data_IF_939078244649
#
_entry.id   IF_939078244649
#
_cell.length_a   1.000
_cell.length_b   1.000
_cell.length_c   1.000
_cell.angle_alpha   90.00
_cell.angle_beta   90.00
_cell.angle_gamma   90.00
#
_symmetry.space_group_name_H-M   'P 1'
#
loop_
_entity.id
_entity.type
_entity.pdbx_description
1 polymer ?
#
# COMPACT_ATOMS: atom_id res chain seq x y z
N UNK A 1 -46.33 -5.32 27.57
CA UNK A 1 -45.81 -6.12 27.23
C UNK A 1 -44.67 -5.97 26.34
N UNK A 2 -43.30 -5.47 26.30
CA UNK A 2 -42.25 -5.77 25.64
C UNK A 2 -41.75 -6.27 25.14
N UNK A 3 -41.79 -6.83 23.91
CA UNK A 3 -41.20 -8.29 23.06
C UNK A 3 -39.58 -7.49 23.13
N UNK A 4 -38.47 -8.72 23.87
CA UNK A 4 -37.29 -8.36 23.41
C UNK A 4 -36.73 -9.06 22.47
N UNK A 5 -36.64 -8.48 21.28
CA UNK A 5 -35.91 -8.60 20.13
C UNK A 5 -34.27 -9.34 20.05
N UNK A 6 -34.47 -10.10 20.86
CA UNK A 6 -32.48 -10.88 20.46
C UNK A 6 -31.71 -10.67 19.20
N UNK A 7 -31.26 -9.84 19.31
CA UNK A 7 -30.05 -9.98 18.17
C UNK A 7 -29.35 -10.90 17.85
N UNK A 8 -29.82 -11.62 16.91
CA UNK A 8 -28.66 -13.14 16.99
C UNK A 8 -27.19 -12.35 15.99
N UNK A 9 -26.36 -12.25 17.07
CA UNK A 9 -24.94 -12.34 16.48
C UNK A 9 -24.76 -13.86 15.37
N UNK A 10 -24.41 -13.37 14.16
CA UNK A 10 -23.90 -14.64 12.77
C UNK A 10 -22.53 -14.43 13.57
N UNK A 11 -22.09 -15.99 13.72
CA UNK A 11 -20.95 -16.00 14.36
C UNK A 11 -20.18 -15.84 12.51
N UNK A 12 -19.91 -14.55 12.30
CA UNK A 12 -19.27 -14.87 10.33
C UNK A 12 -17.87 -15.43 10.74
N UNK A 13 -17.77 -16.71 10.61
CA UNK A 13 -16.93 -17.68 10.80
C UNK A 13 -15.12 -16.78 9.70
N UNK A 14 -14.65 -16.17 11.27
CA UNK A 14 -13.62 -15.75 10.04
C UNK A 14 -12.40 -15.98 9.57
N UNK A 15 -12.67 -16.08 8.53
CA UNK A 15 -11.78 -16.52 7.59
C UNK A 15 -10.62 -15.50 8.21
N UNK A 16 -9.23 -15.83 9.34
CA UNK A 16 -8.56 -14.91 8.87
C UNK A 16 -7.53 -14.86 7.45
N UNK A 17 -7.56 -13.83 7.41
CA UNK A 17 -6.67 -13.21 5.91
C UNK A 17 -5.56 -13.54 6.37
N UNK A 18 -5.08 -14.51 5.16
CA UNK A 18 -3.94 -15.33 4.97
C UNK A 18 -2.42 -14.01 5.64
N UNK A 19 -2.06 -14.99 6.90
CA UNK A 19 -1.22 -13.75 7.36
C UNK A 19 -0.09 -13.88 6.31
N UNK A 20 0.52 -13.13 6.14
CA UNK A 20 1.56 -13.27 4.91
C UNK A 20 3.35 -13.73 6.21
N UNK A 21 3.18 -14.79 5.88
CA UNK A 21 3.40 -15.96 6.43
C UNK A 21 5.34 -16.20 6.49
N UNK A 22 5.76 -14.88 6.61
CA UNK A 22 7.50 -15.06 7.56
C UNK A 22 8.15 -13.84 7.10
N UNK A 23 9.70 -13.54 7.55
CA UNK A 23 9.87 -11.53 8.28
C UNK A 23 9.96 -11.10 7.07
N UNK A 24 9.47 -9.49 7.11
CA UNK A 24 9.67 -8.54 6.38
C UNK A 24 11.15 -8.72 5.31
N UNK A 25 11.13 -8.29 3.84
CA UNK A 25 12.16 -8.46 3.12
C UNK A 25 13.57 -7.57 4.01
N UNK A 26 13.12 -6.61 4.60
CA UNK A 26 14.34 -6.41 5.48
C UNK A 26 14.33 -7.02 7.02
N UNK A 27 15.69 -7.88 7.04
CA UNK A 27 16.18 -8.68 7.88
C UNK A 27 17.02 -8.09 8.99
N UNK A 28 16.69 -7.44 10.38
CA UNK A 28 17.17 -6.88 11.41
C UNK A 28 18.61 -7.31 11.76
N UNK A 29 18.37 -8.82 11.61
CA UNK A 29 19.31 -9.69 12.02
C UNK A 29 20.52 -10.01 11.26
N UNK A 30 20.60 -9.20 9.87
CA UNK A 30 21.41 -9.26 8.50
C UNK A 30 21.10 -7.57 8.21
N UNK A 31 20.85 -7.02 8.92
CA UNK A 31 20.71 -5.23 8.40
C UNK A 31 22.00 -4.42 7.52
N UNK A 32 23.16 -5.34 7.61
CA UNK A 32 24.56 -5.44 7.20
C UNK A 32 24.30 -5.31 5.22
N UNK A 33 23.13 -5.92 4.49
CA UNK A 33 23.11 -6.09 3.83
C UNK A 33 22.25 -5.88 3.09
N UNK A 34 22.20 -4.71 3.67
CA UNK A 34 20.89 -3.53 3.27
C UNK A 34 21.52 -2.27 3.58
N UNK A 35 22.91 -1.84 3.03
CA UNK A 35 23.69 -0.77 3.10
C UNK A 35 22.72 0.78 2.81
N UNK A 36 21.48 0.48 1.91
CA UNK A 36 20.75 1.39 1.60
C UNK A 36 19.72 1.68 2.59
N UNK A 37 19.26 0.93 3.30
CA UNK A 37 18.36 0.95 4.54
C UNK A 37 18.68 2.10 5.60
N UNK A 38 18.03 3.10 5.73
CA UNK A 38 18.23 3.52 7.05
C UNK A 38 17.93 3.21 8.39
N UNK A 39 19.74 2.84 9.11
CA UNK A 39 18.70 2.28 10.05
C UNK A 39 18.04 3.06 11.92
N UNK A 40 18.93 4.00 11.20
CA UNK A 40 19.63 5.30 12.67
C UNK A 40 17.52 6.08 12.58
N UNK A 41 17.48 7.03 14.05
CA UNK A 41 16.05 7.30 13.87
C UNK A 41 16.89 8.97 13.51
N UNK A 42 17.23 9.46 13.16
CA UNK A 42 17.46 10.68 12.38
C UNK A 42 18.09 10.05 10.77
N UNK A 43 16.70 10.66 9.82
CA UNK A 43 17.20 10.42 8.38
C UNK A 43 17.54 11.64 7.52
N UNK A 44 18.90 11.18 7.02
CA UNK A 44 19.57 12.42 6.13
C UNK A 44 19.66 11.99 4.69
N UNK A 45 18.11 12.48 4.12
CA UNK A 45 18.14 11.69 2.80
C UNK A 45 18.08 12.74 1.64
N UNK A 46 18.95 13.72 1.71
CA UNK A 46 19.65 14.51 0.78
C UNK A 46 18.39 15.54 -0.03
N UNK A 47 18.86 15.16 -1.52
CA UNK A 47 17.51 16.10 -2.41
C UNK A 47 16.44 14.89 -3.01
N UNK A 48 15.17 15.69 -3.30
CA UNK A 48 14.10 14.73 -3.54
C UNK A 48 14.91 13.85 -4.97
N UNK A 49 14.00 12.71 -4.87
CA UNK A 49 14.55 11.86 -6.13
C UNK A 49 13.11 12.36 -7.33
N UNK A 50 13.64 12.77 -8.33
CA UNK A 50 13.09 12.90 -9.52
C UNK A 50 13.16 12.31 -10.52
N UNK A 51 13.68 10.83 -10.60
CA UNK A 51 13.37 9.79 -11.67
C UNK A 51 11.84 8.97 -11.41
N UNK A 52 10.93 9.55 -10.43
CA UNK A 52 9.67 9.38 -11.10
C UNK A 52 8.49 10.16 -10.94
N UNK A 53 7.63 9.53 -11.12
CA UNK A 53 6.07 10.31 -11.73
C UNK A 53 5.57 11.30 -10.05
N UNK A 54 6.89 11.40 -9.21
CA UNK A 54 6.62 12.53 -8.13
C UNK A 54 6.91 13.53 -8.40
N UNK A 55 5.81 14.24 -9.06
CA UNK A 55 5.83 15.62 -9.16
C UNK A 55 5.23 16.39 -8.11
N UNK A 56 6.30 17.08 -7.40
CA UNK A 56 6.58 18.17 -6.10
C UNK A 56 5.41 19.55 -6.28
N UNK A 57 4.25 19.38 -6.94
CA UNK A 57 3.87 20.41 -6.94
C UNK A 57 2.25 20.63 -5.72
N UNK A 58 2.25 19.43 -5.12
CA UNK A 58 0.72 19.43 -4.40
C UNK A 58 2.06 19.47 -2.90
N UNK A 59 1.12 20.76 -1.84
CA UNK A 59 1.67 21.39 -0.61
C UNK A 59 1.69 19.26 0.13
N UNK A 60 2.54 19.70 1.20
CA UNK A 60 2.64 18.45 2.17
C UNK A 60 3.40 16.95 1.55
N UNK A 61 3.45 16.73 0.42
CA UNK A 61 4.39 15.72 -0.22
C UNK A 61 5.80 15.54 0.58
N UNK A 62 6.11 14.42 1.14
CA UNK A 62 7.08 13.85 1.52
C UNK A 62 8.00 13.14 0.56
N UNK A 63 9.48 13.67 0.45
CA UNK A 63 10.06 12.64 -0.46
C UNK A 63 10.15 11.15 -0.73
N UNK A 64 10.10 10.68 -1.94
CA UNK A 64 9.49 9.06 -2.41
C UNK A 64 10.66 8.66 -1.50
N UNK A 65 11.96 8.85 -1.23
CA UNK A 65 12.67 7.79 -0.03
C UNK A 65 12.09 7.39 1.06
N UNK A 66 11.02 8.64 1.31
CA UNK A 66 10.67 7.72 3.32
C UNK A 66 9.67 6.66 2.82
N UNK A 67 8.78 6.99 1.95
CA UNK A 67 8.05 5.49 1.69
C UNK A 67 8.88 4.58 1.26
N UNK A 68 9.78 4.63 0.64
CA UNK A 68 10.60 3.72 0.01
C UNK A 68 11.56 2.58 1.21
N UNK A 69 11.84 3.68 1.85
CA UNK A 69 12.55 2.89 3.35
C UNK A 69 11.17 2.19 4.13
N UNK A 70 10.69 3.17 4.42
CA UNK A 70 8.90 2.32 5.51
C UNK A 70 8.82 1.20 4.97
N UNK A 71 8.50 0.78 3.34
CA UNK A 71 7.90 0.01 2.70
C UNK A 71 8.47 -1.26 2.79
N UNK A 72 10.28 -1.05 2.62
CA UNK A 72 11.03 -2.21 2.63
C UNK A 72 11.55 -2.34 3.96
N UNK A 73 11.27 -1.76 4.66
CA UNK A 73 11.45 -2.45 6.24
C UNK A 73 10.56 -2.81 6.82
N UNK A 74 8.87 -2.71 7.03
CA UNK A 74 7.80 -3.11 7.39
C UNK A 74 6.75 -3.87 6.48
N UNK A 75 7.17 -4.51 5.59
CA UNK A 75 6.17 -4.90 4.30
C UNK A 75 7.40 -5.73 3.41
N UNK A 76 6.40 -6.63 2.83
CA UNK A 76 6.88 -7.71 1.73
C UNK A 76 6.01 -7.49 0.60
N UNK A 77 7.16 -7.96 -0.60
CA UNK A 77 6.35 -7.80 -2.36
C UNK A 77 4.86 -8.72 -1.88
N UNK A 78 3.50 -8.11 -2.36
CA UNK A 78 2.06 -8.60 -1.86
C UNK A 78 1.48 -8.51 -1.23
N UNK A 79 2.05 -8.20 0.22
CA UNK A 79 1.80 -6.96 1.40
C UNK A 79 0.45 -6.04 0.76
N UNK A 80 0.09 -5.85 1.61
CA UNK A 80 -1.08 -4.36 1.51
C UNK A 80 -1.08 -3.51 2.46
N UNK A 81 -1.17 -2.24 2.12
CA UNK A 81 -0.98 -0.74 2.53
C UNK A 81 -2.07 -0.18 2.51
N UNK A 82 -2.39 0.43 3.82
CA UNK A 82 -3.49 1.84 3.74
C UNK A 82 -2.61 2.88 4.16
N UNK A 83 -2.79 3.76 3.21
CA UNK A 83 -2.70 5.63 3.77
C UNK A 83 -3.95 6.34 3.47
N UNK A 84 -4.11 6.66 4.65
CA UNK A 84 -5.92 7.24 4.94
C UNK A 84 -5.25 9.16 4.71
N UNK A 85 -4.19 9.28 4.43
CA UNK A 85 -4.01 10.69 3.87
C UNK A 85 -3.34 10.67 2.67
N UNK A 86 -3.77 9.85 1.31
CA UNK A 86 -2.89 9.65 0.39
C UNK A 86 -2.17 10.48 -0.48
N UNK A 87 -2.64 11.88 -0.59
CA UNK A 87 -2.50 12.71 -1.43
C UNK A 87 -2.26 12.35 -2.68
N UNK A 88 -1.11 13.19 -3.48
CA UNK A 88 -0.79 13.14 -4.46
C UNK A 88 -0.42 11.62 -4.54
N UNK A 89 -0.30 10.59 -3.46
CA UNK A 89 -0.29 9.15 -4.04
C UNK A 89 1.31 8.97 -3.83
N UNK A 90 2.45 9.40 -3.47
CA UNK A 90 3.50 9.02 -3.17
C UNK A 90 3.84 7.82 -2.39
N UNK A 91 2.78 7.11 -1.85
CA UNK A 91 3.09 5.94 -1.01
C UNK A 91 2.49 4.99 -1.99
N UNK A 92 1.45 4.75 -2.68
CA UNK A 92 1.14 4.41 -3.59
C UNK A 92 1.90 4.30 -4.69
N UNK A 93 2.35 5.06 -5.24
CA UNK A 93 3.40 5.50 -6.14
C UNK A 93 4.69 3.95 -5.75
N UNK A 94 5.02 4.02 -5.00
CA UNK A 94 6.40 3.54 -3.94
C UNK A 94 5.75 1.81 -3.96
N UNK A 95 4.44 1.63 -3.44
CA UNK A 95 4.28 0.55 -3.53
C UNK A 95 3.71 -0.20 -4.84
N UNK A 96 3.34 0.05 -5.72
CA UNK A 96 3.56 -0.47 -7.29
C UNK A 96 4.85 -0.68 -7.92
N UNK A 97 5.95 0.78 -7.67
CA UNK A 97 7.47 0.17 -7.55
C UNK A 97 8.01 -0.95 -7.14
N UNK A 98 7.77 -1.24 -5.89
CA UNK A 98 8.35 -1.67 -4.53
C UNK A 98 7.46 -3.37 -5.37
N UNK A 99 6.38 -3.58 -5.74
CA UNK A 99 5.64 -4.85 -6.01
C UNK A 99 4.72 -5.15 -4.33
N UNK A 100 4.14 -3.88 -3.70
CA UNK A 100 3.01 -4.28 -2.50
C UNK A 100 1.47 -4.04 -3.26
N UNK A 101 0.66 -4.21 -2.40
CA UNK A 101 -0.71 -3.32 -3.14
C UNK A 101 -1.11 -2.32 -1.96
N UNK A 102 -1.89 -1.69 -2.32
CA UNK A 102 -1.72 0.02 -1.84
C UNK A 102 -3.77 0.52 -2.16
N UNK A 103 -3.56 1.14 -0.95
CA UNK A 103 -5.04 1.65 -0.78
C UNK A 103 -4.54 3.21 -0.56
N UNK A 104 -5.08 3.99 -1.03
CA UNK A 104 -5.31 5.42 -0.58
C UNK A 104 -6.74 6.03 -0.43
N UNK A 105 -6.74 6.84 0.75
CA UNK A 105 -7.87 7.49 1.08
C UNK A 105 -7.64 9.11 0.91
N UNK A 106 -8.36 9.70 0.27
CA UNK A 106 -7.87 11.26 0.00
C UNK A 106 -9.53 11.64 -0.24
N UNK A 107 -9.50 13.35 0.83
CA UNK A 107 -10.73 13.71 0.63
C UNK A 107 -11.19 14.86 -0.23
N UNK A 108 -9.89 15.15 -0.76
CA UNK A 108 -10.60 16.18 -2.20
C UNK A 108 -10.74 15.37 -3.44
N UNK A 109 -11.44 15.18 -3.98
CA UNK A 109 -12.17 14.62 -5.23
C UNK A 109 -10.94 14.88 -6.42
N UNK A 110 -10.44 16.03 -6.79
CA UNK A 110 -9.79 16.77 -7.40
C UNK A 110 -7.82 15.88 -7.49
N UNK A 111 -7.68 16.11 -6.47
CA UNK A 111 -6.57 15.37 -6.10
C UNK A 111 -6.76 14.39 -5.98
N UNK A 112 -7.23 13.33 -5.56
CA UNK A 112 -7.52 11.84 -5.92
C UNK A 112 -7.65 11.33 -7.36
N UNK A 113 -8.05 12.00 -8.11
CA UNK A 113 -8.01 12.20 -9.82
C UNK A 113 -6.48 12.41 -10.31
N UNK A 114 -5.87 12.93 -10.08
CA UNK A 114 -4.59 13.45 -10.26
C UNK A 114 -3.76 12.09 -9.42
N UNK A 115 -4.05 11.93 -8.46
CA UNK A 115 -3.34 10.83 -7.40
C UNK A 115 -3.03 9.74 -8.35
N UNK A 116 -4.52 8.77 -9.13
CA UNK A 116 -4.89 7.96 -9.55
C UNK A 116 -4.02 8.15 -11.36
N UNK A 117 -4.04 8.96 -11.53
CA UNK A 117 -2.98 9.36 -12.86
C UNK A 117 -1.81 8.98 -12.82
N UNK A 118 -0.92 9.86 -11.71
CA UNK A 118 -0.02 9.60 -11.30
C UNK A 118 0.42 8.01 -10.92
N UNK A 119 -0.45 7.57 -10.30
CA UNK A 119 0.12 5.79 -9.99
C UNK A 119 -0.19 5.19 -11.18
N UNK A 120 -0.82 5.72 -12.03
CA UNK A 120 -1.30 5.00 -13.41
C UNK A 120 0.12 4.85 -14.23
N UNK A 121 1.09 5.99 -14.49
CA UNK A 121 1.92 6.62 -15.13
C UNK A 121 2.90 5.10 -13.92
N UNK A 122 3.02 5.03 -12.91
CA UNK A 122 4.08 4.59 -12.22
C UNK A 122 4.55 2.93 -12.81
N UNK A 123 5.76 2.84 -12.99
CA UNK A 123 6.06 1.26 -13.24
C UNK A 123 5.75 0.43 -12.16
N UNK A 124 5.32 -0.77 -12.77
CA UNK A 124 5.33 -1.78 -11.60
C UNK A 124 5.85 -3.34 -12.02
N UNK A 125 6.55 -3.18 -10.88
CA UNK A 125 7.65 -4.53 -10.91
C UNK A 125 6.44 -6.10 -10.71
N UNK A 126 5.81 -6.03 -10.55
CA UNK A 126 4.77 -6.83 -10.68
C UNK A 126 3.21 -6.44 -10.81
N UNK A 127 2.34 -7.56 -10.33
CA UNK A 127 0.53 -7.55 -10.63
C UNK A 127 0.39 -7.00 -9.55
N UNK A 128 -0.11 -5.79 -9.36
CA UNK A 128 -0.61 -5.18 -7.79
C UNK A 128 -1.31 -3.94 -8.20
N UNK A 129 -2.11 -4.16 -7.14
CA UNK A 129 -3.22 -2.87 -6.93
C UNK A 129 -3.13 -1.71 -5.83
N UNK A 130 -2.79 -0.50 -6.71
CA UNK A 130 -2.95 0.38 -6.15
C UNK A 130 -4.04 1.44 -6.16
N UNK A 131 -4.98 1.87 -5.74
CA UNK A 131 -6.05 2.57 -6.00
C UNK A 131 -6.25 3.85 -4.84
N UNK A 132 -7.12 4.66 -5.03
CA UNK A 132 -7.60 6.04 -3.81
C UNK A 132 -8.60 6.08 -4.56
N UNK A 133 -9.40 6.24 -3.02
CA UNK A 133 -10.39 6.25 -3.05
C UNK A 133 -11.02 7.85 -2.19
N UNK A 134 -11.79 8.02 -2.98
CA UNK A 134 -12.36 9.84 -2.14
C UNK A 134 -13.30 9.49 -0.87
N UNK A 135 -12.76 10.33 0.40
CA UNK A 135 -13.22 10.11 1.35
C UNK A 135 -12.74 10.40 2.94
N UNK A 136 -13.23 11.03 3.72
CA UNK A 136 -13.06 11.53 4.62
C UNK A 136 -12.73 10.01 5.85
N UNK A 137 -11.62 10.04 6.06
CA UNK A 137 -10.73 8.85 6.61
C UNK A 137 -11.25 8.75 8.29
N UNK A 138 -12.18 9.67 8.89
CA UNK A 138 -12.63 10.08 10.47
C UNK A 138 -14.27 9.69 9.76
N UNK A 139 -14.63 9.29 8.68
CA UNK A 139 -16.09 8.47 8.78
C UNK A 139 -15.80 6.96 8.86
N UNK A 140 -16.43 6.29 9.59
CA UNK A 140 -16.71 4.94 9.74
C UNK A 140 -18.34 4.82 8.24
N UNK A 141 -17.71 4.55 7.52
CA UNK A 141 -18.42 4.00 6.07
C UNK A 141 -19.84 3.33 6.91
N UNK A 142 -20.98 3.38 6.04
CA UNK A 142 -22.27 3.17 6.02
C UNK A 142 -22.26 1.39 6.45
N UNK A 143 -21.34 0.81 6.74
CA UNK A 143 -21.10 -0.29 6.61
C UNK A 143 -21.17 -1.35 5.36
N UNK A 144 -20.90 -0.76 4.17
CA UNK A 144 -21.31 -0.89 2.80
C UNK A 144 -19.65 -1.71 2.81
N UNK A 145 -19.62 -2.74 1.99
CA UNK A 145 -18.40 -3.33 1.61
C UNK A 145 -18.11 -2.71 0.22
N UNK A 146 -16.89 -2.20 0.56
CA UNK A 146 -16.31 -1.76 -1.27
C UNK A 146 -15.84 -2.97 -1.60
N UNK A 147 -15.89 -3.43 -2.24
CA UNK A 147 -15.41 -4.97 -3.37
C UNK A 147 -13.75 -4.37 -3.20
N UNK A 148 -13.27 -5.66 -2.55
CA UNK A 148 -11.55 -5.27 -2.84
C UNK A 148 -11.50 -6.40 -3.97
N UNK A 149 -10.68 -5.69 -5.14
CA UNK A 149 -10.88 -6.16 -6.59
C UNK A 149 -10.32 -7.51 -5.82
N UNK A 150 -10.48 -8.50 -6.83
CA UNK A 150 -10.15 -9.74 -6.55
C UNK A 150 -8.29 -9.94 -6.98
N UNK A 151 -7.74 -10.59 -6.41
CA UNK A 151 -6.44 -10.41 -6.63
C UNK A 151 -5.82 -11.27 -7.91
N UNK A 152 -5.52 -10.22 -8.67
CA UNK A 152 -4.94 -10.61 -10.19
C UNK A 152 -4.57 -11.68 -10.25
N UNK A 153 -4.53 -13.00 -10.82
CA UNK A 153 -3.95 -14.41 -10.71
C UNK A 153 -2.57 -14.11 -11.20
N UNK A 154 -1.62 -14.50 -10.45
CA UNK A 154 -0.17 -14.79 -10.75
C UNK A 154 0.15 -15.42 -12.03
N UNK A 155 0.89 -15.27 -13.35
CA UNK A 155 0.60 -16.23 -14.43
C UNK A 155 1.87 -17.18 -13.94
N UNK A 156 1.47 -18.46 -14.12
CA UNK A 156 2.22 -19.44 -13.08
C UNK A 156 3.53 -19.30 -13.98
N UNK A 157 5.07 -19.24 -13.58
CA UNK A 157 6.30 -19.63 -14.17
C UNK A 157 5.84 -20.86 -14.65
N UNK A 158 6.54 -20.85 -16.24
CA UNK A 158 6.39 -22.01 -16.70
C UNK A 158 7.86 -22.25 -16.27
N UNK A 159 7.81 -23.60 -15.43
CA UNK A 159 9.06 -24.09 -15.28
C UNK A 159 9.94 -24.51 -16.48
N UNK A 160 10.72 -23.18 -17.05
CA UNK A 160 12.03 -23.96 -18.25
C UNK A 160 12.10 -25.23 -17.72
N UNK A 161 12.18 -26.31 -18.27
CA UNK A 161 12.74 -27.93 -18.41
C UNK A 161 13.83 -27.58 -19.10
N UNK A 162 15.11 -27.31 -18.73
CA UNK A 162 16.42 -27.22 -19.39
C UNK A 162 16.57 -28.75 -20.07
N UNK A 163 16.83 -29.06 -21.32
CA UNK A 163 17.07 -29.88 -22.16
C UNK A 163 18.60 -30.45 -21.93
#
# INVERSE_FOLDING_TARGET
MAGNSTIHTADLGGQEAPRSGGPPEFDLDQWRDFPDIITDSLWQLGARDRASSHAGDYWGNFVPQIPNQILRRFTRPGDWVLDLFSGMGTTLIECRRLGRNGIGVELNADIAEQSRERIALAESSSDTTAEVLVGDSTSLGDGRRHSVPPRVARPRRRRLRVA
#
